data_IF_401523990961
#
_entry.id   IF_401523990961
#
_cell.length_a   1.000
_cell.length_b   1.000
_cell.length_c   1.000
_cell.angle_alpha   90.00
_cell.angle_beta   90.00
_cell.angle_gamma   90.00
#
_symmetry.space_group_name_H-M   'P 1'
#
loop_
_entity.id
_entity.type
_entity.pdbx_description
1 polymer ?
#
# COMPACT_ATOMS: atom_id res chain seq x y z
N UNK A 1 10.97 10.72 -13.58
CA UNK A 1 10.47 11.78 -12.86
C UNK A 1 11.58 11.39 -11.11
N UNK A 2 11.53 13.07 -11.20
CA UNK A 2 11.96 12.85 -9.67
C UNK A 2 11.23 12.71 -8.76
N UNK A 3 11.74 11.85 -7.77
CA UNK A 3 11.33 11.70 -6.55
C UNK A 3 11.23 12.70 -5.23
N UNK A 4 10.29 13.24 -4.29
CA UNK A 4 10.78 14.13 -3.65
C UNK A 4 10.86 13.29 -2.31
N UNK A 5 12.17 13.63 -1.80
CA UNK A 5 12.32 12.93 -0.17
C UNK A 5 11.01 13.35 0.56
N UNK A 6 11.04 12.30 1.64
CA UNK A 6 9.73 12.21 2.75
C UNK A 6 8.46 12.10 2.46
N UNK A 7 8.42 11.68 0.39
CA UNK A 7 6.74 11.36 0.19
C UNK A 7 6.37 10.14 0.03
N UNK A 8 5.97 9.14 1.39
CA UNK A 8 5.29 8.15 1.07
C UNK A 8 4.03 8.06 0.46
N UNK A 9 3.15 9.07 1.00
CA UNK A 9 2.07 9.31 0.44
C UNK A 9 1.82 9.61 -1.61
N UNK A 10 3.27 9.86 -2.30
CA UNK A 10 3.27 10.34 -2.94
C UNK A 10 3.50 8.15 -3.63
N UNK A 11 3.84 7.50 -2.94
CA UNK A 11 3.87 6.14 -3.34
C UNK A 11 2.86 5.12 -3.15
N UNK A 12 2.24 4.78 -4.04
CA UNK A 12 1.29 3.53 -4.27
C UNK A 12 1.61 2.39 -3.70
N UNK A 13 3.00 2.22 -3.54
CA UNK A 13 2.99 0.51 -3.02
C UNK A 13 2.96 0.40 -1.39
N UNK A 14 2.93 1.96 -0.98
CA UNK A 14 2.19 2.14 0.55
C UNK A 14 0.81 1.68 0.69
N UNK A 15 0.05 1.99 -0.37
CA UNK A 15 -1.53 1.52 0.02
C UNK A 15 -1.67 -0.14 -0.29
N UNK A 16 -0.74 -0.47 -1.15
CA UNK A 16 -0.33 -2.41 -1.08
C UNK A 16 -0.07 -2.88 0.16
N UNK A 17 1.16 -2.48 0.83
CA UNK A 17 1.64 -2.96 1.78
C UNK A 17 0.32 -2.64 2.76
N UNK A 18 -0.43 -1.46 3.34
CA UNK A 18 -1.44 -1.25 3.76
C UNK A 18 -2.83 -2.64 3.72
N UNK A 19 -3.00 -2.73 2.53
CA UNK A 19 -4.11 -3.83 1.71
C UNK A 19 -3.31 -5.18 2.41
N UNK A 20 -2.58 -5.58 1.93
CA UNK A 20 -1.44 -6.94 2.29
C UNK A 20 -1.79 -7.41 4.06
N UNK A 21 -1.28 -6.17 5.06
CA UNK A 21 -1.78 -6.10 6.39
C UNK A 21 -3.35 -6.75 6.32
N UNK A 22 -4.12 -5.74 6.01
CA UNK A 22 -5.25 -6.18 6.61
C UNK A 22 -6.01 -7.44 6.00
N UNK A 23 -5.44 -7.81 4.99
CA UNK A 23 -6.11 -8.80 4.71
C UNK A 23 -5.54 -9.81 5.61
N UNK A 24 -3.92 -10.29 5.40
CA UNK A 24 -3.39 -11.06 6.44
C UNK A 24 -3.78 -11.08 8.12
N UNK A 25 -4.51 -9.59 8.29
CA UNK A 25 -5.04 -9.68 9.79
C UNK A 25 -6.48 -10.19 9.46
N UNK A 26 -7.31 -9.99 8.80
CA UNK A 26 -8.67 -10.71 8.31
C UNK A 26 -8.59 -12.27 8.31
N UNK A 27 -7.64 -12.59 7.48
CA UNK A 27 -7.60 -14.19 7.02
C UNK A 27 -7.28 -15.05 7.85
N UNK A 28 -6.32 -14.94 9.26
CA UNK A 28 -5.91 -15.49 9.54
C UNK A 28 -6.36 -14.92 11.57
N UNK A 29 -6.82 -15.98 12.01
CA UNK A 29 -7.14 -15.55 13.90
C UNK A 29 -6.00 -15.52 14.79
N UNK A 30 -4.82 -16.45 13.87
CA UNK A 30 -3.79 -16.22 15.11
C UNK A 30 -2.56 -15.68 14.52
N UNK A 31 -1.74 -15.53 14.91
CA UNK A 31 -0.10 -15.20 14.61
C UNK A 31 0.34 -16.19 13.96
N UNK A 32 1.65 -16.38 12.93
CA UNK A 32 2.50 -17.38 12.34
C UNK A 32 2.99 -17.92 13.50
N UNK A 33 3.26 -19.08 13.17
CA UNK A 33 4.01 -20.00 14.02
C UNK A 33 5.73 -19.98 14.17
N UNK A 34 6.01 -19.56 12.57
CA UNK A 34 7.51 -19.79 12.26
C UNK A 34 7.51 -18.31 11.09
N UNK A 35 8.90 -18.05 10.52
CA UNK A 35 8.79 -17.33 9.71
C UNK A 35 8.33 -17.81 8.21
N UNK A 36 8.64 -19.31 8.09
CA UNK A 36 8.10 -20.26 7.35
C UNK A 36 7.15 -19.93 6.76
N UNK A 37 6.10 -20.12 7.53
CA UNK A 37 4.55 -19.50 8.01
C UNK A 37 4.30 -18.32 7.43
N UNK A 38 4.97 -17.62 8.26
CA UNK A 38 4.34 -16.10 8.06
C UNK A 38 4.81 -15.07 6.90
N UNK A 39 6.16 -15.89 6.01
CA UNK A 39 6.29 -15.81 4.52
C UNK A 39 5.22 -16.42 3.24
N UNK A 40 4.75 -17.83 4.06
CA UNK A 40 3.90 -18.23 2.98
C UNK A 40 2.75 -17.53 3.17
N UNK A 41 1.99 -17.29 4.16
CA UNK A 41 0.66 -16.53 4.21
C UNK A 41 0.81 -14.92 3.56
N UNK A 42 2.09 -14.31 3.78
CA UNK A 42 2.51 -13.13 2.86
C UNK A 42 2.50 -13.73 1.73
N UNK A 43 3.32 -14.42 1.09
CA UNK A 43 3.07 -14.33 -0.30
C UNK A 43 1.67 -15.10 -0.93
N UNK A 44 1.03 -16.06 -0.55
CA UNK A 44 -0.17 -15.72 -0.55
C UNK A 44 -0.49 -15.12 -1.06
N UNK A 45 -1.63 -14.07 0.40
CA UNK A 45 -2.20 -13.21 0.43
C UNK A 45 -1.76 -11.75 -0.35
N UNK A 46 -0.30 -11.60 -0.78
CA UNK A 46 0.28 -11.15 -2.29
C UNK A 46 -0.56 -11.00 -3.59
N UNK A 47 -0.84 -12.47 -3.45
CA UNK A 47 -1.02 -12.75 -4.70
C UNK A 47 -2.81 -12.64 -5.15
N UNK A 48 -2.96 -12.65 -4.08
CA UNK A 48 -4.38 -12.36 -4.41
C UNK A 48 -4.81 -11.19 -4.64
N UNK A 49 -4.18 -10.26 -4.34
CA UNK A 49 -4.19 -8.61 -4.80
C UNK A 49 -4.00 -8.92 -6.27
N UNK A 50 -5.41 -8.28 -6.69
CA UNK A 50 -5.70 -7.90 -8.04
C UNK A 50 -5.16 -6.74 -8.92
N UNK A 51 -4.96 -7.09 -10.06
CA UNK A 51 -4.41 -6.09 -11.28
C UNK A 51 -5.01 -4.46 -11.08
N UNK A 52 -6.97 -5.12 -11.19
CA UNK A 52 -7.64 -4.11 -10.78
C UNK A 52 -7.55 -3.06 -9.56
N UNK A 53 -7.18 -3.56 -8.47
CA UNK A 53 -6.89 -2.77 -6.88
C UNK A 53 -5.73 -2.14 -7.18
N UNK A 54 -4.21 -2.33 -7.67
CA UNK A 54 -3.19 -2.35 -8.15
C UNK A 54 -3.55 -0.54 -9.13
N UNK A 55 -4.25 -0.97 -9.78
CA UNK A 55 -4.61 -0.21 -10.99
C UNK A 55 -5.35 1.05 -10.06
N UNK A 56 -6.39 1.13 -9.34
CA UNK A 56 -7.32 2.21 -8.66
C UNK A 56 -6.02 2.80 -7.72
N UNK A 57 -4.88 2.24 -7.01
CA UNK A 57 -4.02 3.05 -6.67
C UNK A 57 -3.30 4.24 -7.64
N UNK A 58 -2.97 3.61 -8.26
CA UNK A 58 -1.80 4.40 -9.60
C UNK A 58 -2.93 5.19 -10.08
N UNK A 59 -4.27 4.96 -10.64
CA UNK A 59 -5.30 6.05 -10.68
C UNK A 59 -5.30 7.34 -9.55
N UNK A 60 -5.05 7.23 -8.75
CA UNK A 60 -5.39 8.01 -7.09
C UNK A 60 -4.30 9.10 -7.84
N UNK A 61 -3.04 8.56 -8.16
CA UNK A 61 -1.66 9.46 -8.63
C UNK A 61 -1.89 11.27 -9.03
N UNK A 62 -2.87 11.55 -9.79
CA UNK A 62 -3.08 12.57 -10.07
C UNK A 62 -3.39 13.77 -8.97
N UNK A 63 -4.40 12.92 -8.27
CA UNK A 63 -5.20 14.23 -7.62
C UNK A 63 -4.33 14.01 -5.77
N UNK A 64 -3.62 12.64 -5.61
CA UNK A 64 -2.54 13.18 -4.47
C UNK A 64 -1.69 14.22 -5.05
N UNK A 65 -0.71 14.59 -5.97
CA UNK A 65 0.19 15.55 -6.55
C UNK A 65 -0.84 16.89 -6.69
N UNK A 66 -1.92 17.13 -6.96
CA UNK A 66 -3.14 18.17 -6.45
C UNK A 66 -2.98 18.60 -4.83
N UNK A 67 -3.68 17.71 -4.41
CA UNK A 67 -3.55 17.62 -2.72
C UNK A 67 -2.07 18.04 -2.27
N UNK A 68 -1.23 17.66 -2.83
CA UNK A 68 0.28 18.20 -2.13
C UNK A 68 0.41 19.50 -2.65
N UNK A 69 0.37 19.66 -3.99
CA UNK A 69 0.75 21.41 -4.52
C UNK A 69 -0.65 22.19 -3.25
N UNK A 70 -1.78 21.75 -3.20
CA UNK A 70 -2.72 22.32 -2.72
C UNK A 70 -2.15 22.74 -1.07
N UNK A 71 -1.51 21.46 -0.01
CA UNK A 71 -0.87 21.51 0.84
C UNK A 71 1.01 22.36 1.31
N UNK A 72 0.58 23.29 -0.31
CA UNK A 72 2.23 23.30 -0.11
C UNK A 72 3.01 22.18 0.50
N UNK A 73 3.23 21.76 -0.16
CA UNK A 73 4.22 20.46 -0.11
C UNK A 73 4.18 19.59 1.13
N UNK A 74 3.26 19.60 2.42
CA UNK A 74 3.19 19.31 2.90
C UNK A 74 2.48 17.47 2.56
N UNK A 75 2.60 16.78 3.76
CA UNK A 75 1.95 15.77 3.88
C UNK A 75 0.37 15.76 3.20
N UNK A 76 -0.19 14.52 2.82
CA UNK A 76 -1.95 14.36 2.41
C UNK A 76 -2.75 13.02 3.28
N UNK A 77 -3.69 13.47 3.44
CA UNK A 77 -3.48 11.87 4.36
C UNK A 77 -4.15 11.32 3.51
N UNK A 78 -3.77 9.85 3.21
CA UNK A 78 -4.11 9.09 1.47
C UNK A 78 -4.03 7.64 2.28
#
# INVERSE_FOLDING_TARGET
>A
MEWPPQSPDLNPIENMWNTLKKRLFKQYDCPPASMDELWTRTFETWYEITEKECQNYIETMPQRCIDIIENKGLWINF
#
